data_IF_156350458726
#
_entry.id   IF_156350458726
#
_cell.length_a   1.000
_cell.length_b   1.000
_cell.length_c   1.000
_cell.angle_alpha   90.00
_cell.angle_beta   90.00
_cell.angle_gamma   90.00
#
_symmetry.space_group_name_H-M   'P 1'
#
loop_
_entity.id
_entity.type
_entity.pdbx_description
1 polymer ?
#
# COMPACT_ATOMS: atom_id res chain seq x y z
N UNK A 1 2.12 24.58 1.07
CA UNK A 1 3.83 24.25 1.14
C UNK A 1 4.78 24.50 0.01
N UNK A 2 3.61 24.86 -1.72
CA UNK A 2 4.74 24.84 -2.65
C UNK A 2 5.69 26.13 -2.34
N UNK A 3 5.47 27.10 -1.55
CA UNK A 3 5.93 28.66 -1.76
C UNK A 3 6.43 28.73 -0.76
N UNK A 4 6.78 27.72 0.41
CA UNK A 4 7.95 27.80 1.41
C UNK A 4 9.31 27.00 0.78
N UNK A 5 10.09 27.21 1.31
CA UNK A 5 11.50 26.58 1.30
C UNK A 5 11.12 25.65 2.72
N UNK A 6 10.96 24.18 2.03
CA UNK A 6 10.52 22.95 3.07
C UNK A 6 11.62 21.90 2.39
N UNK A 7 11.46 21.02 3.47
CA UNK A 7 11.10 19.44 3.09
C UNK A 7 10.31 18.52 2.79
N UNK A 8 10.44 17.88 2.26
CA UNK A 8 9.10 17.17 2.23
C UNK A 8 8.87 15.34 2.33
N UNK A 9 8.16 14.99 3.49
CA UNK A 9 8.75 13.42 3.79
C UNK A 9 6.95 12.84 3.06
N UNK A 10 7.47 12.18 2.09
CA UNK A 10 5.78 11.60 1.25
C UNK A 10 6.26 10.16 2.30
N UNK A 11 5.23 9.73 2.73
CA UNK A 11 4.62 8.37 3.05
C UNK A 11 4.12 8.11 2.77
N UNK A 12 4.14 6.43 2.00
CA UNK A 12 3.34 5.92 1.15
C UNK A 12 3.50 4.54 1.65
N UNK A 13 2.72 3.45 1.47
CA UNK A 13 2.26 1.81 2.02
C UNK A 13 2.78 0.97 0.50
N UNK A 14 3.71 0.26 1.08
CA UNK A 14 4.29 -0.52 0.04
C UNK A 14 2.74 -1.15 -0.41
N UNK A 15 1.79 -1.80 0.48
CA UNK A 15 1.15 -2.81 -0.38
C UNK A 15 -0.31 -2.08 -0.68
N UNK A 16 -0.19 -0.77 -0.90
CA UNK A 16 -1.57 0.13 -1.56
C UNK A 16 -0.78 1.49 -1.67
N UNK A 17 0.11 1.12 -2.56
CA UNK A 17 1.37 1.88 -3.09
C UNK A 17 0.57 3.05 -4.16
N UNK A 18 -0.29 2.24 -5.13
CA UNK A 18 -1.09 3.33 -6.07
C UNK A 18 -2.07 4.14 -5.07
N UNK A 19 -2.77 3.39 -4.23
CA UNK A 19 -3.96 4.16 -3.28
C UNK A 19 -3.13 5.14 -2.62
N UNK A 20 -2.12 5.02 -2.06
CA UNK A 20 -1.06 6.21 -1.33
C UNK A 20 -0.24 7.19 -1.54
N UNK A 21 -0.32 6.84 -2.78
CA UNK A 21 0.79 8.17 -3.59
C UNK A 21 -0.17 9.28 -4.23
N UNK A 22 0.28 9.92 -3.56
CA UNK A 22 -0.41 11.64 -3.74
C UNK A 22 -0.22 12.24 -4.88
N UNK A 23 -1.70 11.81 -6.05
CA UNK A 23 -1.11 12.23 -7.80
C UNK A 23 -1.01 14.35 -7.32
N UNK A 24 -0.44 14.65 -8.47
CA UNK A 24 -0.02 16.12 -8.59
C UNK A 24 0.25 16.56 -7.23
N UNK A 25 0.62 15.73 -6.36
CA UNK A 25 1.72 16.75 -5.03
C UNK A 25 3.10 17.25 -5.17
N UNK A 26 3.44 16.85 -6.60
CA UNK A 26 4.73 17.87 -7.24
C UNK A 26 4.32 19.58 -7.56
N UNK A 27 2.76 19.39 -7.96
CA UNK A 27 2.31 20.79 -7.91
C UNK A 27 2.02 21.72 -6.69
N UNK A 28 1.89 21.13 -5.87
CA UNK A 28 2.00 21.12 -4.49
C UNK A 28 3.04 21.71 -3.55
N UNK A 29 4.38 20.84 -3.78
CA UNK A 29 5.41 21.44 -3.28
C UNK A 29 6.22 21.97 -3.80
N UNK A 30 6.12 22.23 -5.41
CA UNK A 30 6.90 22.97 -6.11
C UNK A 30 8.30 22.44 -6.44
N UNK A 31 9.40 23.39 -5.96
CA UNK A 31 10.55 23.11 -6.41
C UNK A 31 11.53 22.14 -5.51
N UNK A 32 10.42 21.98 -3.88
CA UNK A 32 11.00 21.62 -2.91
C UNK A 32 11.32 20.03 -3.26
N UNK A 33 12.27 19.28 -1.64
CA UNK A 33 13.28 18.40 -2.11
C UNK A 33 11.73 17.32 -1.94
N UNK A 34 11.56 16.28 -2.45
CA UNK A 34 10.97 14.98 -2.00
C UNK A 34 11.23 13.69 -1.16
N UNK A 35 11.02 13.32 -0.15
CA UNK A 35 11.75 12.20 0.02
C UNK A 35 10.54 10.75 0.52
N UNK A 36 10.87 10.06 -0.84
CA UNK A 36 9.36 9.10 -0.98
C UNK A 36 9.81 7.91 0.52
N UNK A 37 9.34 7.77 1.64
CA UNK A 37 9.24 7.00 2.29
C UNK A 37 8.44 6.02 2.37
N UNK A 38 8.72 4.87 2.11
CA UNK A 38 8.09 3.75 1.73
C UNK A 38 8.02 2.54 2.73
N UNK A 39 6.73 2.90 3.33
CA UNK A 39 6.62 2.27 4.81
C UNK A 39 6.00 0.91 4.65
N UNK A 40 5.85 -0.26 5.51
CA UNK A 40 5.77 -1.55 6.34
C UNK A 40 6.49 -2.47 5.19
N UNK A 41 7.76 -1.85 4.94
CA UNK A 41 8.43 -3.21 4.01
C UNK A 41 8.88 -4.48 5.08
N UNK A 42 8.82 -4.57 6.05
CA UNK A 42 9.10 -5.35 6.98
C UNK A 42 7.85 -6.65 7.07
N UNK A 43 6.71 -6.54 6.13
CA UNK A 43 5.87 -7.61 5.80
C UNK A 43 5.97 -8.31 4.60
N UNK A 44 6.75 -7.70 3.97
CA UNK A 44 7.30 -8.14 2.76
C UNK A 44 7.81 -9.56 2.84
N UNK A 45 7.28 -10.83 1.88
CA UNK A 45 8.19 -12.02 1.80
C UNK A 45 9.78 -11.41 1.62
N UNK A 46 10.88 -12.54 2.79
CA UNK A 46 11.76 -12.78 2.65
C UNK A 46 12.70 -12.42 1.08
N UNK A 47 12.17 -13.41 0.10
CA UNK A 47 12.41 -13.54 -1.21
C UNK A 47 12.43 -12.28 -2.02
N UNK A 48 11.91 -10.90 -1.35
CA UNK A 48 11.63 -9.97 -2.64
C UNK A 48 13.30 -9.50 -2.83
N UNK A 49 13.05 -9.15 -4.25
CA UNK A 49 13.88 -8.68 -4.70
C UNK A 49 14.09 -7.02 -4.67
N UNK A 50 14.64 -6.43 -3.61
CA UNK A 50 14.56 -4.98 -3.20
C UNK A 50 15.15 -4.35 -4.33
N UNK A 51 15.68 -4.42 -5.67
CA UNK A 51 16.77 -3.49 -6.87
C UNK A 51 14.99 -3.67 -7.52
N UNK A 52 14.43 -4.52 -7.93
CA UNK A 52 13.14 -4.45 -8.69
C UNK A 52 12.15 -3.73 -8.25
N UNK A 53 11.93 -3.87 -6.65
CA UNK A 53 10.88 -3.08 -6.01
C UNK A 53 11.29 -1.82 -6.59
N UNK A 54 12.67 -1.05 -5.91
CA UNK A 54 12.87 0.02 -6.22
C UNK A 54 12.78 0.77 -8.16
N UNK A 55 13.31 -0.37 -8.28
CA UNK A 55 12.83 0.26 -10.23
C UNK A 55 11.65 0.37 -10.08
N UNK A 56 10.71 -0.31 -9.96
CA UNK A 56 9.32 -0.12 -9.44
C UNK A 56 8.58 1.19 -9.74
N UNK A 57 8.64 1.45 -8.12
CA UNK A 57 8.50 2.51 -7.59
C UNK A 57 9.06 3.68 -7.83
N UNK A 58 10.47 3.52 -8.62
CA UNK A 58 10.56 4.66 -9.40
C UNK A 58 10.24 5.31 -10.57
N UNK A 59 10.40 4.17 -11.09
CA UNK A 59 8.78 4.03 -12.29
C UNK A 59 7.58 4.54 -12.30
N UNK A 60 7.28 4.48 -11.25
CA UNK A 60 5.30 5.07 -11.36
C UNK A 60 5.79 5.95 -10.46
N UNK A 61 6.55 6.66 -9.85
CA UNK A 61 6.59 8.22 -9.14
C UNK A 61 6.95 8.72 -10.52
N UNK A 62 7.93 8.60 -11.65
CA UNK A 62 7.86 9.26 -12.47
C UNK A 62 6.84 9.27 -13.40
N UNK A 63 5.53 8.34 -13.89
CA UNK A 63 4.75 8.18 -14.15
C UNK A 63 3.59 9.43 -13.59
N UNK A 64 3.26 9.02 -12.47
CA UNK A 64 3.05 10.39 -11.30
C UNK A 64 3.31 11.94 -11.44
N UNK A 65 4.68 11.98 -12.15
CA UNK A 65 5.15 13.33 -12.56
C UNK A 65 5.75 13.43 -11.15
N UNK A 66 6.02 12.70 -9.91
CA UNK A 66 6.41 13.22 -8.28
C UNK A 66 7.99 12.86 -8.92
N UNK A 67 8.56 14.03 -8.70
CA UNK A 67 10.12 14.29 -8.14
C UNK A 67 10.78 14.04 -6.95
N UNK A 68 11.13 12.36 -6.98
CA UNK A 68 11.56 11.87 -5.72
C UNK A 68 13.33 12.40 -5.61
N UNK A 69 13.43 13.31 -4.80
CA UNK A 69 15.42 12.93 -4.23
C UNK A 69 15.99 11.93 -3.52
N UNK A 70 14.92 11.50 -2.65
CA UNK A 70 15.53 10.12 -2.16
C UNK A 70 14.25 8.92 -2.54
N UNK A 71 14.56 7.78 -2.08
CA UNK A 71 13.35 6.65 -1.93
C UNK A 71 13.63 6.09 -0.95
N UNK A 72 12.89 5.98 0.17
CA UNK A 72 14.15 5.12 1.37
C UNK A 72 12.58 4.07 1.83
N UNK A 73 13.22 2.75 1.61
CA UNK A 73 12.38 1.89 2.58
C UNK A 73 12.47 1.48 3.66
N UNK A 74 11.80 1.38 4.60
CA UNK A 74 11.61 1.49 5.76
C UNK A 74 10.28 0.77 6.15
N UNK A 75 10.26 0.69 7.65
CA UNK A 75 9.11 0.15 8.63
C UNK A 75 9.29 0.47 10.03
N UNK A 76 8.32 1.55 10.07
CA UNK A 76 8.53 2.27 11.38
C UNK A 76 8.21 1.51 12.41
N UNK A 77 7.15 0.70 12.32
CA UNK A 77 6.92 -0.27 13.50
C UNK A 77 8.08 -1.46 13.62
N UNK A 78 8.80 -1.76 13.17
CA UNK A 78 10.06 -2.32 13.29
C UNK A 78 11.30 -1.95 13.32
N UNK A 79 11.26 -0.43 13.36
CA UNK A 79 12.45 0.77 13.30
C UNK A 79 13.31 0.71 12.25
N UNK A 80 13.17 -0.40 10.78
CA UNK A 80 14.02 -0.88 9.83
C UNK A 80 14.38 0.47 8.88
N UNK A 81 15.21 0.86 8.14
CA UNK A 81 15.47 1.60 7.30
C UNK A 81 15.28 3.15 8.02
N UNK A 82 15.33 3.14 8.95
CA UNK A 82 15.09 4.71 9.82
C UNK A 82 16.43 5.67 9.56
N UNK A 83 17.65 4.75 9.65
CA UNK A 83 19.35 5.03 10.04
C UNK A 83 18.62 6.66 8.62
N UNK A 84 18.87 5.64 7.31
CA UNK A 84 19.10 6.27 6.08
C UNK A 84 17.84 7.20 5.79
N UNK A 85 16.85 7.14 6.39
CA UNK A 85 15.58 8.00 6.43
C UNK A 85 16.14 9.31 7.53
N UNK A 86 16.93 9.19 8.32
CA UNK A 86 17.11 10.25 8.93
C UNK A 86 18.89 10.58 8.52
N UNK A 87 19.40 9.81 7.75
CA UNK A 87 19.86 10.53 7.21
C UNK A 87 20.13 11.14 5.49
N UNK A 88 18.98 11.00 4.83
CA UNK A 88 18.45 11.95 4.06
C UNK A 88 17.72 12.85 4.46
N UNK A 89 17.39 12.81 5.37
CA UNK A 89 16.69 14.15 6.00
C UNK A 89 17.44 15.20 6.32
N UNK A 90 18.49 14.54 7.17
CA UNK A 90 19.48 15.85 7.81
C UNK A 90 20.66 16.09 6.41
N UNK A 91 20.48 15.21 5.39
CA UNK A 91 21.55 15.70 4.52
C UNK A 91 20.80 16.56 3.31
N UNK A 92 19.55 16.43 3.50
CA UNK A 92 18.36 16.83 2.04
C UNK A 92 17.39 18.36 3.00
N UNK A 93 17.48 18.52 4.44
CA UNK A 93 16.90 19.41 4.89
C UNK A 93 17.68 20.87 4.90
N UNK A 94 19.17 20.87 5.14
CA UNK A 94 19.45 21.99 5.18
C UNK A 94 19.03 23.27 5.77
N UNK A 95 18.67 23.06 7.06
CA UNK A 95 18.23 24.09 7.77
C UNK A 95 16.45 24.54 7.61
N UNK A 96 15.86 23.44 6.88
CA UNK A 96 14.54 23.78 6.15
C UNK A 96 13.12 23.22 7.31
N UNK A 97 12.06 23.51 7.29
CA UNK A 97 11.01 22.99 7.98
C UNK A 97 11.02 21.54 6.87
N UNK A 98 10.59 21.06 8.11
CA UNK A 98 9.50 19.26 7.52
C UNK A 98 8.72 19.02 7.46
N UNK A 99 7.65 18.51 6.31
CA UNK A 99 6.30 18.67 5.87
C UNK A 99 6.41 16.59 5.86
N UNK A 100 5.54 16.48 6.95
CA UNK A 100 5.21 14.84 6.86
C UNK A 100 3.61 15.01 6.01
N UNK A 101 3.42 14.29 4.90
CA UNK A 101 2.83 14.49 3.86
C UNK A 101 2.14 12.59 3.56
N UNK A 102 1.39 12.09 3.65
CA UNK A 102 0.79 10.99 3.11
C UNK A 102 -0.90 10.46 3.34
N UNK A 103 -1.26 9.54 2.73
CA UNK A 103 -2.31 9.35 2.74
C UNK A 103 -2.90 8.52 4.56
N UNK A 104 -4.33 8.49 4.83
CA UNK A 104 -4.69 7.77 5.97
C UNK A 104 -4.23 6.17 6.08
N UNK A 105 -3.90 5.93 7.49
CA UNK A 105 -3.35 4.64 7.66
C UNK A 105 -2.07 4.05 6.88
N UNK A 106 -1.11 4.81 6.17
CA UNK A 106 0.42 4.66 5.61
C UNK A 106 1.49 4.20 6.50
N UNK A 107 0.87 5.00 7.96
CA UNK A 107 1.78 4.92 9.45
C UNK A 107 2.57 5.91 9.72
N UNK A 108 2.04 7.60 9.02
CA UNK A 108 2.16 8.74 9.08
C UNK A 108 3.05 9.13 10.63
N UNK A 109 1.78 8.69 11.62
CA UNK A 109 1.67 9.18 13.05
C UNK A 109 3.05 8.21 13.62
N UNK A 110 3.43 6.72 13.14
CA UNK A 110 4.34 5.90 13.71
C UNK A 110 5.64 6.81 13.43
N UNK A 111 5.60 7.25 12.08
CA UNK A 111 6.70 7.64 11.07
C UNK A 111 7.55 8.88 12.38
N UNK A 112 6.45 9.90 12.51
CA UNK A 112 6.50 10.72 13.30
C UNK A 112 6.93 10.73 14.55
N UNK A 113 6.45 9.85 15.19
CA UNK A 113 6.96 9.50 16.53
C UNK A 113 8.33 9.04 16.72
N UNK A 114 9.04 8.38 15.67
CA UNK A 114 10.14 7.80 15.34
C UNK A 114 10.87 9.02 14.85
N UNK A 115 10.71 9.69 14.30
CA UNK A 115 11.40 11.38 13.91
C UNK A 115 11.68 11.73 15.67
N UNK A 116 10.72 12.09 16.16
CA UNK A 116 11.26 12.82 17.26
C UNK A 116 11.62 12.04 17.86
N UNK A 117 11.65 10.87 18.46
CA UNK A 117 12.39 9.99 19.15
C UNK A 117 13.76 9.83 18.75
N UNK A 118 14.26 10.15 17.30
CA UNK A 118 15.85 10.06 17.20
C UNK A 118 16.40 11.64 17.00
N UNK A 119 15.19 12.54 17.07
CA UNK A 119 15.91 14.14 17.09
C UNK A 119 16.18 14.70 18.26
N UNK A 120 15.25 13.95 19.43
CA UNK A 120 15.01 14.93 20.85
C UNK A 120 15.95 13.33 21.66
N UNK A 121 17.34 14.37 22.01
CA UNK A 121 17.66 13.81 23.36
C UNK A 121 16.60 14.16 24.55
N UNK A 122 15.65 14.74 24.36
CA UNK A 122 14.54 15.26 25.42
C UNK A 122 13.68 14.23 25.78
N UNK A 123 14.05 13.08 26.17
CA UNK A 123 12.96 12.52 27.23
C UNK A 123 11.90 13.53 28.33
N UNK A 124 12.89 14.59 28.28
CA UNK A 124 12.36 15.61 29.28
C UNK A 124 10.83 17.03 28.88
N UNK A 125 10.58 17.20 27.59
CA UNK A 125 9.29 18.34 27.38
C UNK A 125 8.46 17.41 26.57
N UNK A 126 8.09 16.17 26.72
CA UNK A 126 6.80 15.58 25.84
C UNK A 126 5.60 15.78 26.58
N UNK A 127 5.68 16.04 28.14
CA UNK A 127 4.71 16.74 29.14
C UNK A 127 3.54 17.35 28.47
N UNK A 128 3.73 18.19 27.90
CA UNK A 128 3.04 19.58 28.07
C UNK A 128 1.89 19.97 26.16
N UNK A 129 2.21 19.39 25.25
CA UNK A 129 1.41 19.43 24.50
C UNK A 129 0.51 18.23 23.76
N UNK A 130 -0.81 18.08 24.61
CA UNK A 130 -1.75 17.15 23.61
C UNK A 130 -1.14 16.24 22.89
N UNK A 131 -1.55 14.99 22.84
CA UNK A 131 -1.27 13.93 22.27
C UNK A 131 -3.29 14.38 21.44
N UNK A 132 -3.04 14.04 19.65
CA UNK A 132 -4.71 14.36 19.34
C UNK A 132 -4.86 12.48 18.92
N UNK A 133 -5.51 12.01 19.62
CA UNK A 133 -6.61 11.89 18.68
C UNK A 133 -7.63 12.43 17.53
N UNK A 134 -7.63 12.55 16.57
CA UNK A 134 -8.52 13.38 15.39
C UNK A 134 -8.59 14.47 15.04
N UNK A 135 -8.50 14.32 13.78
CA UNK A 135 -9.19 15.70 13.03
C UNK A 135 -8.42 17.37 13.01
N UNK A 136 -8.06 17.93 11.63
CA UNK A 136 -7.54 18.66 10.98
C UNK A 136 -6.44 20.02 11.37
N UNK A 137 -5.98 19.84 12.53
CA UNK A 137 -5.05 20.80 13.07
C UNK A 137 -3.66 20.23 12.66
N UNK A 138 -2.73 20.55 12.05
CA UNK A 138 -1.28 20.56 11.68
C UNK A 138 -0.79 21.10 13.04
N UNK A 139 0.04 19.60 13.32
CA UNK A 139 0.81 19.89 14.29
C UNK A 139 2.31 19.99 13.98
N UNK A 140 3.27 20.82 15.15
CA UNK A 140 3.96 21.38 14.68
C UNK A 140 5.16 20.74 15.97
N UNK A 141 5.89 20.02 15.71
CA UNK A 141 7.06 19.98 16.79
C UNK A 141 8.51 20.46 16.77
N UNK A 142 9.13 21.30 17.64
CA UNK A 142 9.90 21.66 17.41
C UNK A 142 11.51 20.91 17.24
N UNK A 143 12.13 21.53 16.72
CA UNK A 143 13.75 20.85 16.68
C UNK A 143 14.61 22.14 16.91
N UNK A 144 15.84 21.17 17.40
CA UNK A 144 17.12 22.07 18.35
C UNK A 144 17.69 23.52 17.31
N UNK A 145 17.21 23.18 15.80
CA UNK A 145 17.89 24.77 15.31
C UNK A 145 16.80 25.79 14.67
N UNK A 146 15.60 25.34 15.68
CA UNK A 146 14.31 26.86 15.55
C UNK A 146 13.48 26.58 14.57
N UNK A 147 13.91 24.97 13.66
CA UNK A 147 13.08 24.43 12.74
C UNK A 147 11.74 23.91 13.17
N UNK A 148 10.36 23.41 12.51
CA UNK A 148 9.62 22.30 12.78
C UNK A 148 9.47 21.10 11.87
N UNK A 149 9.18 20.03 12.74
CA UNK A 149 8.75 19.30 11.92
C UNK A 149 7.05 19.30 11.99
N UNK A 150 6.77 19.05 10.49
CA UNK A 150 5.13 19.92 10.69
C UNK A 150 4.54 18.28 9.59
N UNK A 151 3.58 17.73 11.03
CA UNK A 151 2.22 16.88 10.91
C UNK A 151 1.54 17.23 9.86
N UNK A 152 1.18 16.96 8.86
CA UNK A 152 -0.14 17.32 8.30
C UNK A 152 -1.18 16.09 8.15
N UNK A 153 -2.67 16.76 8.45
CA UNK A 153 -4.08 15.51 8.27
C UNK A 153 -3.65 14.86 7.18
N UNK A 154 -3.37 13.39 7.37
CA UNK A 154 -3.86 12.05 6.31
C UNK A 154 -4.63 12.21 5.50
N UNK A 155 -4.40 12.40 4.25
CA UNK A 155 -5.13 12.13 2.81
C UNK A 155 -6.13 11.35 3.34
N UNK A 156 -7.64 11.33 3.21
CA UNK A 156 -8.21 10.43 3.45
C UNK A 156 -8.66 9.69 1.70
N UNK A 157 -8.55 8.92 0.71
CA UNK A 157 -8.70 8.45 -0.53
C UNK A 157 -10.12 7.17 -0.23
N UNK A 158 -11.13 7.69 -0.09
CA UNK A 158 -12.25 7.01 -0.40
C UNK A 158 -12.46 5.83 -1.06
N UNK A 159 -11.42 5.38 -2.13
CA UNK A 159 -11.28 4.25 -2.91
C UNK A 159 -10.43 2.84 -2.50
N UNK A 160 -9.46 3.83 -1.40
CA UNK A 160 -8.68 2.58 -0.67
C UNK A 160 -8.97 1.88 0.36
N UNK A 161 -8.80 0.04 -0.03
CA UNK A 161 -9.68 -0.81 1.30
C UNK A 161 -9.22 -0.24 2.68
N UNK A 162 -8.88 0.34 3.15
CA UNK A 162 -8.70 0.52 4.25
C UNK A 162 -9.31 2.05 5.02
N UNK A 163 -9.95 2.24 4.04
CA UNK A 163 -11.28 3.60 4.08
C UNK A 163 -12.66 2.87 3.69
N UNK A 164 -12.67 1.43 2.68
CA UNK A 164 -13.98 0.96 2.33
C UNK A 164 -14.46 -0.25 3.76
N UNK A 165 -13.47 -0.50 3.84
CA UNK A 165 -13.51 -1.61 5.14
C UNK A 165 -13.85 -1.00 6.65
N UNK A 166 -14.62 -1.80 7.54
CA UNK A 166 -14.93 -1.15 8.40
C UNK A 166 -13.24 -1.66 9.47
N UNK A 167 -13.15 -1.27 10.95
CA UNK A 167 -12.14 -1.04 11.67
C UNK A 167 -12.03 -2.61 11.84
N UNK A 168 -13.13 -3.74 11.91
CA UNK A 168 -13.19 -5.07 12.17
C UNK A 168 -12.37 -5.96 11.42
N UNK A 169 -12.48 -5.52 9.84
CA UNK A 169 -11.81 -6.08 8.63
C UNK A 169 -10.85 -5.40 8.07
N UNK A 170 -10.19 -4.98 8.93
CA UNK A 170 -8.93 -3.95 8.53
C UNK A 170 -7.77 -4.64 8.39
N UNK A 171 -7.32 -5.70 9.20
CA UNK A 171 -6.60 -6.87 9.51
C UNK A 171 -6.44 -7.83 7.98
N UNK A 172 -7.41 -7.67 7.54
CA UNK A 172 -7.44 -8.46 6.19
C UNK A 172 -6.81 -7.76 4.94
N UNK A 173 -6.57 -6.66 4.98
CA UNK A 173 -5.84 -5.36 4.12
C UNK A 173 -5.28 -4.80 4.39
N UNK A 174 -4.71 -4.88 5.87
CA UNK A 174 -3.32 -4.27 6.39
C UNK A 174 -2.35 -5.46 6.96
N UNK A 175 -1.93 -6.76 6.85
CA UNK A 175 -1.38 -7.49 7.09
C UNK A 175 -0.63 -7.07 8.54
N UNK A 176 -0.77 -7.69 9.60
CA UNK A 176 0.34 -7.54 10.59
C UNK A 176 1.48 -8.63 10.52
N UNK A 177 1.60 -9.62 9.90
CA UNK A 177 2.59 -10.44 9.96
C UNK A 177 3.73 -10.56 8.23
N UNK A 178 4.66 -11.05 7.88
CA UNK A 178 5.10 -11.11 6.65
C UNK A 178 3.93 -11.89 6.33
N UNK A 179 3.71 -11.69 4.81
CA UNK A 179 2.51 -12.24 3.91
C UNK A 179 3.37 -13.32 3.34
N UNK A 180 2.99 -14.91 3.39
CA UNK A 180 3.10 -16.06 3.42
C UNK A 180 2.47 -16.41 2.02
N UNK A 181 3.71 -17.18 0.93
CA UNK A 181 3.24 -17.66 -0.19
C UNK A 181 1.76 -18.55 -0.61
N UNK A 182 0.55 -18.49 -0.74
CA UNK A 182 -0.16 -19.61 -1.12
C UNK A 182 -0.28 -19.69 -2.19
N UNK A 183 0.18 -21.21 -2.37
CA UNK A 183 0.62 -21.47 -3.91
C UNK A 183 -0.97 -22.25 -4.32
N UNK A 184 -1.77 -22.07 -5.65
CA UNK A 184 -2.51 -22.46 -6.14
C UNK A 184 -2.45 -23.01 -7.48
N UNK A 185 -2.94 -24.48 -7.94
CA UNK A 185 -2.53 -25.17 -9.01
C UNK A 185 -4.03 -24.87 -9.66
N UNK A 186 -3.75 -24.15 -10.88
CA UNK A 186 -5.32 -24.09 -11.35
C UNK A 186 -5.36 -24.18 -13.03
N UNK A 187 -6.60 -24.36 -13.34
CA UNK A 187 -7.51 -24.88 -14.66
C UNK A 187 -8.07 -24.07 -15.08
N UNK A 188 -7.92 -23.87 -16.62
CA UNK A 188 -9.02 -22.31 -17.23
C UNK A 188 -10.18 -22.97 -16.62
N UNK A 189 -10.57 -21.89 -16.74
CA UNK A 189 -12.34 -21.98 -16.04
C UNK A 189 -12.29 -21.57 -14.62
N UNK A 190 -10.97 -21.70 -13.57
CA UNK A 190 -11.05 -21.47 -12.09
C UNK A 190 -10.97 -19.88 -11.65
N UNK A 191 -11.50 -19.67 -10.43
CA UNK A 191 -11.45 -18.76 -9.78
C UNK A 191 -11.25 -18.59 -8.23
N UNK A 192 -10.42 -17.70 -8.12
CA UNK A 192 -10.05 -17.61 -6.21
C UNK A 192 -11.02 -16.46 -5.67
N UNK A 193 -11.53 -16.52 -5.09
CA UNK A 193 -12.21 -15.44 -4.02
C UNK A 193 -10.73 -15.13 -2.71
N UNK A 194 -11.29 -13.83 -2.23
CA UNK A 194 -9.98 -13.01 -1.41
C UNK A 194 -10.84 -12.92 -0.37
N UNK A 195 -11.62 -13.53 0.60
CA UNK A 195 -13.22 -13.13 1.38
C UNK A 195 -14.26 -12.87 0.32
N UNK A 196 -14.79 -11.57 0.78
CA UNK A 196 -15.55 -10.28 0.21
C UNK A 196 -15.14 -9.58 -0.62
N UNK A 197 -13.77 -9.26 -0.56
CA UNK A 197 -12.78 -8.19 -0.91
C UNK A 197 -12.60 -8.27 -2.13
N UNK A 198 -11.91 -9.50 -2.78
CA UNK A 198 -11.78 -9.62 -4.35
C UNK A 198 -11.89 -10.97 -4.81
N UNK A 199 -11.77 -10.92 -6.12
CA UNK A 199 -12.10 -12.09 -7.49
C UNK A 199 -10.93 -12.02 -8.12
N UNK A 200 -10.05 -13.04 -8.47
CA UNK A 200 -9.07 -13.53 -9.46
C UNK A 200 -9.95 -15.06 -10.52
N UNK A 201 -10.09 -14.36 -11.55
CA UNK A 201 -10.14 -15.63 -12.49
C UNK A 201 -9.10 -16.19 -13.37
N UNK A 202 -8.98 -17.44 -13.63
CA UNK A 202 -8.19 -18.11 -14.65
C UNK A 202 -9.19 -18.05 -15.95
N UNK A 203 -9.02 -16.87 -16.73
CA UNK A 203 -10.20 -17.04 -18.16
C UNK A 203 -9.68 -17.91 -18.95
N UNK A 204 -8.40 -17.93 -19.64
CA UNK A 204 -7.59 -18.65 -20.74
C UNK A 204 -6.13 -19.21 -20.44
N UNK A 205 -6.01 -20.25 -20.52
CA UNK A 205 -4.39 -20.53 -20.60
C UNK A 205 -4.35 -22.36 -19.74
N UNK A 206 -2.87 -22.57 -20.10
CA UNK A 206 -3.21 -24.11 -19.91
C UNK A 206 -2.92 -24.28 -18.20
N UNK A 207 -2.83 -25.09 -17.48
CA UNK A 207 -2.24 -25.48 -16.38
C UNK A 207 -1.40 -24.82 -15.81
N UNK A 208 -1.36 -24.00 -14.95
CA UNK A 208 -0.05 -23.37 -14.27
C UNK A 208 -0.39 -22.62 -12.84
N UNK A 209 0.16 -22.72 -11.85
CA UNK A 209 0.71 -22.24 -10.98
C UNK A 209 0.55 -20.87 -10.32
N UNK A 210 -0.44 -20.30 -9.76
CA UNK A 210 -0.24 -18.59 -9.24
C UNK A 210 0.05 -18.75 -7.35
N UNK A 211 0.76 -18.16 -7.81
CA UNK A 211 1.36 -17.44 -5.85
C UNK A 211 0.35 -16.23 -5.52
N UNK A 212 -0.34 -16.65 -4.30
CA UNK A 212 -1.05 -15.45 -3.88
C UNK A 212 -0.11 -14.98 -2.55
N UNK A 213 -0.07 -13.50 -2.59
CA UNK A 213 0.63 -12.82 -1.38
C UNK A 213 -0.15 -11.66 -0.97
N UNK A 214 -1.33 -12.31 -0.06
CA UNK A 214 -2.69 -11.65 0.37
C UNK A 214 -2.14 -11.88 2.20
N UNK A 215 -2.71 -11.06 2.99
CA UNK A 215 -3.05 -10.93 4.60
C UNK A 215 -3.19 -12.77 4.93
N UNK A 216 -2.55 -13.07 5.49
CA UNK A 216 -2.80 -14.57 6.15
C UNK A 216 -4.50 -14.77 6.97
N UNK A 217 -5.03 -14.05 7.60
CA UNK A 217 -6.19 -13.53 7.89
C UNK A 217 -7.20 -14.01 6.54
N UNK A 218 -7.17 -13.68 4.97
CA UNK A 218 -8.07 -13.50 4.62
C UNK A 218 -8.11 -14.88 3.88
N UNK A 219 -9.23 -15.38 3.81
CA UNK A 219 -9.34 -16.79 3.43
C UNK A 219 -9.84 -17.23 1.94
N UNK A 220 -9.10 -17.86 1.36
CA UNK A 220 -8.83 -18.05 0.08
C UNK A 220 -9.99 -19.30 -0.60
N UNK A 221 -11.15 -19.02 -1.31
CA UNK A 221 -12.34 -20.03 -1.94
C UNK A 221 -11.74 -20.37 -3.30
N UNK A 222 -11.56 -21.25 -3.66
CA UNK A 222 -11.48 -21.68 -4.88
C UNK A 222 -13.35 -22.58 -5.46
N UNK A 223 -12.96 -21.71 -6.71
CA UNK A 223 -14.44 -22.44 -6.99
C UNK A 223 -14.44 -22.22 -8.74
N UNK A 224 -15.47 -22.93 -9.63
CA UNK A 224 -15.11 -22.69 -11.12
C UNK A 224 -15.50 -21.35 -11.63
N UNK A 225 -15.61 -20.91 -12.66
CA UNK A 225 -15.62 -19.84 -12.76
C UNK A 225 -17.03 -20.16 -13.48
N UNK A 226 -17.99 -20.76 -13.84
CA UNK A 226 -18.89 -21.03 -14.33
C UNK A 226 -19.81 -20.58 -13.15
N UNK A 227 -19.72 -20.87 -11.67
CA UNK A 227 -20.36 -20.87 -10.39
C UNK A 227 -20.06 -19.54 -9.53
N UNK A 228 -18.73 -19.06 -10.02
CA UNK A 228 -18.38 -17.92 -9.50
C UNK A 228 -19.33 -17.04 -8.93
N UNK A 229 -20.19 -16.55 -10.32
CA UNK A 229 -21.27 -15.30 -9.89
C UNK A 229 -22.16 -15.83 -8.76
N UNK A 230 -22.69 -16.67 -9.30
CA UNK A 230 -24.09 -17.67 -8.08
C UNK A 230 -23.44 -17.06 -6.66
N UNK A 231 -22.16 -18.39 -6.88
CA UNK A 231 -21.55 -18.29 -5.48
C UNK A 231 -21.28 -17.10 -4.87
N UNK A 232 -20.99 -16.21 -5.31
CA UNK A 232 -20.68 -14.96 -4.70
C UNK A 232 -22.01 -14.09 -4.28
N UNK A 233 -23.19 -14.37 -5.61
CA UNK A 233 -24.94 -13.58 -4.93
C UNK A 233 -24.93 -14.41 -3.94
N UNK A 234 -25.21 -16.12 -3.37
CA UNK A 234 -25.46 -16.76 -2.26
C UNK A 234 -24.76 -16.83 -1.49
N UNK A 235 -23.42 -16.62 -1.48
CA UNK A 235 -22.56 -16.48 -0.16
C UNK A 235 -21.82 -15.13 0.65
N UNK A 236 -21.58 -13.94 0.00
CA UNK A 236 -21.36 -12.79 -0.13
C UNK A 236 -21.59 -12.49 2.03
N UNK A 237 -20.43 -12.15 2.26
CA UNK A 237 -20.60 -11.87 3.31
C UNK A 237 -20.92 -12.92 5.09
N UNK A 238 -20.97 -14.31 4.19
CA UNK A 238 -20.85 -15.72 5.27
C UNK A 238 -19.83 -16.35 4.82
N UNK A 239 -19.47 -16.89 3.73
CA UNK A 239 -18.72 -17.76 3.51
C UNK A 239 -17.14 -16.54 2.97
N UNK A 240 -17.62 -16.06 1.81
CA UNK A 240 -16.83 -14.79 1.71
C UNK A 240 -17.04 -13.57 2.70
N UNK A 241 -16.12 -13.81 3.32
CA UNK A 241 -16.02 -12.89 4.46
C UNK A 241 -14.60 -12.56 4.82
N UNK A 242 -14.26 -11.60 5.19
CA UNK A 242 -14.56 -10.25 5.58
C UNK A 242 -14.73 -9.44 3.56
N UNK A 243 -15.95 -9.04 4.19
CA UNK A 243 -16.89 -7.92 5.42
C UNK A 243 -18.03 -9.37 5.31
N UNK A 244 -18.87 -9.05 6.85
CA UNK A 244 -19.61 -9.92 7.07
C UNK A 244 -20.60 -9.32 6.36
N UNK A 245 -21.97 -9.80 6.08
CA UNK A 245 -23.16 -9.88 5.58
C UNK A 245 -23.35 -8.26 5.81
N UNK A 246 -23.87 -7.84 6.96
CA UNK A 246 -24.57 -6.16 8.01
C UNK A 246 -23.31 -5.30 7.07
N UNK A 247 -22.20 -5.67 6.19
CA UNK A 247 -21.00 -4.52 5.86
C UNK A 247 -21.13 -4.85 4.19
N UNK A 248 -21.27 -5.57 3.89
CA UNK A 248 -21.36 -6.36 2.56
C UNK A 248 -22.23 -5.19 1.04
N UNK A 249 -23.22 -4.68 1.48
CA UNK A 249 -23.73 -3.15 0.93
C UNK A 249 -23.05 -2.01 1.23
N UNK A 250 -22.04 -2.05 1.88
CA UNK A 250 -21.16 -0.37 2.20
C UNK A 250 -19.95 -0.74 0.81
N UNK A 251 -19.50 -1.86 0.51
CA UNK A 251 -18.67 -2.00 -0.43
C UNK A 251 -19.46 -1.08 -1.67
N UNK A 252 -18.62 -0.51 -2.64
CA UNK A 252 -18.84 -0.31 -3.91
C UNK A 252 -18.85 -1.37 -4.74
N UNK A 253 -19.51 -1.70 -6.16
CA UNK A 253 -20.18 -2.33 -6.76
C UNK A 253 -18.40 -2.91 -7.41
N UNK A 254 -18.20 -4.19 -7.68
CA UNK A 254 -17.35 -4.80 -8.24
C UNK A 254 -16.77 -4.31 -9.70
N UNK A 255 -16.15 -4.06 -9.98
CA UNK A 255 -15.63 -3.76 -11.36
C UNK A 255 -14.22 -5.00 -11.82
N UNK A 256 -14.49 -5.24 -12.89
CA UNK A 256 -13.76 -6.53 -13.91
C UNK A 256 -12.12 -5.56 -14.51
N UNK A 257 -11.16 -6.44 -14.15
CA UNK A 257 -10.16 -5.63 -14.84
C UNK A 257 -9.52 -7.03 -15.41
N UNK A 258 -9.51 -7.28 -16.75
CA UNK A 258 -8.83 -7.76 -17.82
C UNK A 258 -7.71 -7.92 -18.13
N UNK A 259 -6.42 -8.89 -18.02
CA UNK A 259 -5.35 -9.15 -17.86
C UNK A 259 -4.97 -10.13 -19.28
N UNK A 260 -3.81 -10.02 -20.11
CA UNK A 260 -3.19 -10.99 -20.90
C UNK A 260 -2.19 -10.86 -20.32
N UNK A 261 -1.93 -11.81 -19.97
CA UNK A 261 0.05 -12.45 -19.72
C UNK A 261 0.96 -12.79 -20.96
N UNK A 262 1.88 -12.05 -21.40
CA UNK A 262 2.28 -12.76 -22.44
C UNK A 262 3.33 -13.74 -21.96
N UNK A 263 3.77 -15.17 -22.96
CA UNK A 263 4.45 -15.85 -23.01
C UNK A 263 5.69 -15.05 -22.90
N UNK A 264 6.57 -16.62 -21.54
CA UNK A 264 7.72 -16.01 -21.53
C UNK A 264 7.77 -14.83 -20.06
N UNK A 265 6.72 -13.86 -20.18
CA UNK A 265 6.90 -13.01 -19.11
C UNK A 265 6.31 -13.30 -17.49
N UNK A 266 7.12 -12.81 -17.04
CA UNK A 266 7.02 -12.83 -15.13
C UNK A 266 6.77 -11.54 -14.73
N UNK A 267 5.30 -11.88 -14.50
CA UNK A 267 4.10 -10.72 -13.82
C UNK A 267 3.64 -11.30 -12.69
N UNK A 268 3.26 -10.29 -11.91
CA UNK A 268 2.24 -9.81 -10.83
C UNK A 268 1.54 -9.19 -11.37
N UNK A 269 0.04 -9.60 -10.82
CA UNK A 269 -1.40 -8.69 -10.66
C UNK A 269 -0.99 -8.47 -9.13
N UNK A 270 -1.02 -7.37 -9.10
CA UNK A 270 -0.96 -6.54 -7.84
C UNK A 270 -2.49 -5.73 -7.99
N UNK A 271 -2.53 -5.70 -6.61
CA UNK A 271 -4.35 -4.87 -5.99
C UNK A 271 -4.10 -4.54 -4.88
N UNK A 272 -3.92 -2.99 -5.18
CA UNK A 272 -3.20 -1.91 -4.46
C UNK A 272 -4.48 -2.43 -3.11
N UNK A 273 -3.78 -2.06 -2.24
CA UNK A 273 -4.42 -2.36 -0.98
C UNK A 273 -4.64 -3.89 -0.16
N UNK A 274 -4.52 -4.71 -1.24
CA UNK A 274 -4.89 -6.15 -0.98
C UNK A 274 -3.81 -7.36 -0.70
N UNK A 275 -3.30 -6.79 -2.02
CA UNK A 275 -1.34 -7.89 -2.37
C UNK A 275 -1.30 -7.76 -3.79
N UNK A 276 -0.89 -9.15 -3.76
CA UNK A 276 -0.83 -9.40 -5.08
C UNK A 276 -0.39 -10.73 -5.80
N UNK A 277 -0.59 -11.16 -7.08
CA UNK A 277 -0.71 -12.68 -6.98
C UNK A 277 0.08 -13.31 -8.10
N UNK A 278 1.20 -13.50 -8.15
CA UNK A 278 2.39 -14.03 -8.87
C UNK A 278 2.06 -15.30 -10.14
N UNK A 279 1.61 -14.78 -11.15
CA UNK A 279 1.72 -15.41 -12.64
C UNK A 279 3.28 -16.35 -12.29
N UNK A 280 3.23 -17.78 -12.28
CA UNK A 280 4.53 -18.72 -12.15
C UNK A 280 5.00 -19.59 -13.30
N UNK A 281 3.45 -19.53 -14.58
CA UNK A 281 3.68 -20.24 -15.70
C UNK A 281 4.53 -19.09 -16.93
N UNK A 282 5.12 -19.85 -17.46
CA UNK A 282 5.20 -19.11 -18.74
C UNK A 282 4.87 -19.29 -20.21
N UNK A 283 3.92 -20.05 -20.67
CA UNK A 283 3.14 -20.01 -21.39
C UNK A 283 1.64 -18.89 -21.94
N UNK A 284 1.82 -17.94 -21.24
CA UNK A 284 0.96 -16.99 -20.88
C UNK A 284 -0.18 -17.68 -20.77
N UNK A 285 -1.28 -16.05 -20.39
CA UNK A 285 -2.87 -16.19 -19.57
C UNK A 285 -3.48 -15.05 -20.18
N UNK A 286 -4.64 -15.75 -20.20
CA UNK A 286 -6.15 -14.34 -19.83
C UNK A 286 -6.67 -14.25 -18.36
N UNK A 287 -6.74 -13.40 -17.64
CA UNK A 287 -6.58 -13.68 -16.20
C UNK A 287 -7.69 -11.84 -15.94
N UNK A 288 -8.53 -12.27 -15.27
CA UNK A 288 -9.35 -10.71 -14.30
C UNK A 288 -9.33 -10.74 -13.24
N UNK A 289 -9.36 -10.12 -12.74
CA UNK A 289 -9.61 -9.33 -11.07
C UNK A 289 -10.80 -8.52 -11.29
N UNK A 290 -11.52 -9.26 -9.89
CA UNK A 290 -12.67 -8.00 -9.91
C UNK A 290 -12.54 -7.79 -8.11
N UNK A 291 -12.67 -6.26 -8.03
CA UNK A 291 -12.64 -5.45 -7.20
C UNK A 291 -13.41 -4.27 -6.75
N UNK A 292 -13.45 -4.01 -5.46
CA UNK A 292 -14.70 -2.40 -5.44
C UNK A 292 -14.36 -1.96 -6.34
N UNK A 293 -15.11 -1.14 -6.91
CA UNK A 293 -14.59 0.22 -7.61
C UNK A 293 -14.08 0.89 -7.19
N UNK A 294 -12.71 2.09 -7.75
CA UNK A 294 -11.70 2.28 -7.92
C UNK A 294 -10.43 1.93 -6.89
N UNK A 295 -10.78 0.87 -6.58
CA UNK A 295 -9.25 0.32 -5.86
C UNK A 295 -8.40 -0.12 -7.25
N UNK A 296 -7.10 0.30 -7.32
CA UNK A 296 -6.36 0.16 -8.51
C UNK A 296 -6.09 -1.32 -8.54
N UNK A 297 -6.33 -1.77 -9.82
CA UNK A 297 -5.24 -3.18 -10.08
C UNK A 297 -4.62 -2.58 -11.14
N UNK A 298 -2.79 -3.39 -11.68
CA UNK A 298 -2.28 -3.57 -12.37
C UNK A 298 -1.11 -4.68 -12.54
N UNK A 299 -0.84 -4.97 -14.10
CA UNK A 299 0.63 -5.87 -13.89
C UNK A 299 1.86 -5.10 -14.18
N UNK A 300 3.04 -6.05 -13.15
CA UNK A 300 3.90 -5.43 -13.18
C UNK A 300 4.79 -6.31 -13.24
N UNK A 301 6.69 -6.26 -13.47
CA UNK A 301 7.12 -7.18 -13.21
C UNK A 301 7.23 -7.99 -11.92
N UNK A 302 7.61 -9.27 -11.68
CA UNK A 302 7.49 -10.04 -10.54
C UNK A 302 8.47 -9.29 -9.65
N UNK A 303 8.51 -9.11 -8.38
CA UNK A 303 9.12 -8.87 -7.62
C UNK A 303 10.28 -10.04 -6.79
N UNK A 304 9.40 -11.44 -7.03
CA UNK A 304 10.17 -12.47 -6.63
C UNK A 304 10.65 -13.28 -7.61
#
# INVERSE_FOLDING_TARGET
VGEKNALVIHIVDIFDFEGSLISGLQRFVGNNPVILAVNKCDLLPKVTNWNKLRNWMQQRCKEEGLRTAEIVLCSAKRNQGFDRLLEAVTELRGGRDVYVVGATNVGKSTLINRLISDYSDLEQELTTSRYPGTTLDTVKIPLDDGHYIIDTPGIVYPWRYSELVERQDLDAVMPANPLKPAVYQLNEGQTLFFGGLGRFDFVQGPHQSFTCFISGTLKIHRTKLERADSLYADHRGEMLSPPGSDRMDKLPPWQRHEFRINKGSRSDLYISGLGWIKVNGTEGAVVAIHVPRGVKVLTRPSMI
#
